data_IF_145744115591
#
_entry.id   IF_145744115591
#
_cell.length_a   1.000
_cell.length_b   1.000
_cell.length_c   1.000
_cell.angle_alpha   90.00
_cell.angle_beta   90.00
_cell.angle_gamma   90.00
#
_symmetry.space_group_name_H-M   'P 1'
#
loop_
_entity.id
_entity.type
_entity.pdbx_description
1 polymer ?
#
# COMPACT_ATOMS: atom_id res chain seq x y z
N UNK A 1 4.47 -11.94 31.42
CA UNK A 1 3.72 -11.86 30.08
C UNK A 1 2.34 -11.17 30.15
N UNK A 2 2.73 -9.98 29.97
CA UNK A 2 1.37 -9.30 29.29
C UNK A 2 0.75 -9.70 28.33
N UNK A 3 -0.21 -10.05 28.07
CA UNK A 3 -0.75 -10.35 26.78
C UNK A 3 -0.98 -8.87 25.71
N UNK A 4 0.05 -9.13 25.02
CA UNK A 4 -0.20 -8.58 24.19
C UNK A 4 -1.65 -7.84 23.38
N UNK A 5 -1.71 -6.69 23.05
CA UNK A 5 -3.17 -6.30 22.21
C UNK A 5 -2.76 -6.62 20.85
N UNK A 6 -3.18 -7.72 20.36
CA UNK A 6 -3.37 -8.21 19.15
C UNK A 6 -4.18 -8.28 17.90
N UNK A 7 -4.52 -8.11 16.56
CA UNK A 7 -5.39 -8.16 15.77
C UNK A 7 -5.49 -10.33 15.93
N UNK A 8 -6.67 -10.88 15.51
CA UNK A 8 -6.61 -11.96 14.89
C UNK A 8 -7.22 -11.91 13.57
N UNK A 9 -6.34 -12.52 12.65
CA UNK A 9 -7.13 -12.54 11.26
C UNK A 9 -7.36 -14.15 10.90
N UNK A 10 -8.63 -14.35 10.80
CA UNK A 10 -9.48 -15.22 10.82
C UNK A 10 -9.57 -16.07 9.21
N UNK A 11 -8.72 -16.79 8.48
CA UNK A 11 -9.41 -17.15 7.64
C UNK A 11 -10.21 -18.27 7.11
N UNK A 12 -11.47 -18.12 6.03
CA UNK A 12 -12.30 -18.95 6.14
C UNK A 12 -11.44 -20.48 5.21
N UNK A 13 -11.75 -20.02 3.82
CA UNK A 13 -11.80 -21.35 2.79
C UNK A 13 -10.29 -21.04 2.21
N UNK A 14 -9.21 -22.04 2.19
CA UNK A 14 -8.13 -21.82 1.58
C UNK A 14 -8.48 -23.00 0.39
N UNK A 15 -8.30 -22.45 -1.00
CA UNK A 15 -8.26 -23.22 -1.85
C UNK A 15 -7.17 -23.40 -2.93
N UNK A 16 -6.17 -24.29 -3.41
CA UNK A 16 -5.33 -24.36 -4.32
C UNK A 16 -5.37 -25.19 -5.59
N UNK A 17 -5.67 -24.66 -6.72
CA UNK A 17 -5.04 -25.93 -7.77
C UNK A 17 -4.60 -25.29 -8.70
N UNK A 18 -3.51 -26.67 -8.69
CA UNK A 18 -2.14 -26.44 -9.65
C UNK A 18 -2.55 -27.09 -11.06
N UNK A 19 -1.59 -27.36 -11.73
CA UNK A 19 -1.49 -28.06 -12.97
C UNK A 19 -0.16 -27.67 -13.29
N UNK A 20 0.65 -29.11 -13.36
CA UNK A 20 1.76 -28.57 -14.04
C UNK A 20 1.94 -29.42 -15.54
N UNK A 21 2.33 -28.81 -16.69
CA UNK A 21 2.54 -29.37 -17.63
C UNK A 21 3.51 -30.03 -18.13
N UNK A 22 3.54 -30.98 -18.73
CA UNK A 22 4.95 -31.78 -19.15
C UNK A 22 5.99 -31.07 -20.28
N UNK A 23 6.94 -31.44 -20.02
CA UNK A 23 8.18 -30.71 -20.74
C UNK A 23 7.54 -30.22 -22.46
N UNK A 24 8.33 -29.68 -22.56
CA UNK A 24 9.09 -28.28 -21.68
C UNK A 24 8.23 -27.64 -20.67
N UNK A 25 8.84 -27.58 -19.14
CA UNK A 25 8.46 -27.22 -18.12
C UNK A 25 7.49 -26.30 -17.66
N UNK A 26 6.30 -26.26 -17.70
CA UNK A 26 5.47 -25.32 -17.47
C UNK A 26 4.26 -25.43 -16.33
N UNK A 27 3.31 -24.48 -15.82
CA UNK A 27 2.24 -24.75 -15.20
C UNK A 27 1.20 -23.86 -14.86
N UNK A 28 0.58 -23.66 -14.35
CA UNK A 28 -1.07 -23.26 -13.97
C UNK A 28 -1.23 -23.12 -12.23
N UNK A 29 -1.24 -22.20 -11.25
CA UNK A 29 -1.67 -22.55 -10.30
C UNK A 29 -3.18 -20.85 -9.79
N UNK A 30 -3.94 -21.59 -9.12
CA UNK A 30 -4.63 -20.52 -8.84
C UNK A 30 -5.16 -21.20 -7.52
N UNK A 31 -4.67 -19.98 -6.66
CA UNK A 31 -5.08 -20.12 -5.06
C UNK A 31 -6.11 -19.08 -4.67
N UNK A 32 -7.26 -19.46 -4.13
CA UNK A 32 -8.46 -18.37 -3.69
C UNK A 32 -7.85 -18.66 -1.67
N UNK A 33 -8.53 -17.12 -1.68
CA UNK A 33 -8.66 -17.02 0.20
C UNK A 33 -10.02 -16.46 0.13
N UNK A 34 -10.91 -17.20 0.36
CA UNK A 34 -12.28 -16.55 1.05
C UNK A 34 -12.70 -16.10 2.60
N UNK A 35 -14.04 -15.56 2.88
CA UNK A 35 -14.11 -15.30 4.11
C UNK A 35 -13.04 -14.44 5.51
N UNK A 36 -11.84 -13.81 4.71
CA UNK A 36 -10.90 -13.42 5.83
C UNK A 36 -11.53 -12.27 6.82
N UNK A 37 -11.31 -12.77 7.38
CA UNK A 37 -12.00 -11.88 8.81
C UNK A 37 -10.66 -11.46 9.99
N UNK A 38 -11.20 -10.23 10.23
CA UNK A 38 -10.34 -9.43 11.34
C UNK A 38 -10.78 -9.16 12.85
N UNK A 39 -10.66 -9.43 13.70
CA UNK A 39 -11.13 -9.07 15.09
C UNK A 39 -9.71 -8.19 16.09
N UNK A 40 -10.76 -7.67 16.32
CA UNK A 40 -9.62 -6.85 17.66
C UNK A 40 -9.41 -7.99 19.25
N UNK A 41 -8.51 -7.76 19.43
CA UNK A 41 -8.20 -8.14 20.85
C UNK A 41 -9.38 -8.36 22.05
N UNK A 42 -10.30 -7.72 21.46
CA UNK A 42 -11.75 -8.42 22.38
C UNK A 42 -12.41 -9.46 21.45
N UNK A 43 -12.08 -9.39 20.36
CA UNK A 43 -13.14 -10.42 19.19
C UNK A 43 -14.33 -9.56 18.91
N UNK A 44 -13.96 -8.11 18.82
CA UNK A 44 -15.03 -7.36 17.98
C UNK A 44 -14.13 -7.24 16.78
N UNK A 45 -15.55 -7.13 15.27
CA UNK A 45 -14.95 -7.51 13.91
C UNK A 45 -14.61 -5.98 13.59
N UNK A 46 -13.61 -6.20 13.12
CA UNK A 46 -13.03 -4.81 12.53
C UNK A 46 -13.25 -4.46 11.08
N UNK A 47 -14.41 -5.27 10.38
CA UNK A 47 -14.75 -5.07 8.80
C UNK A 47 -16.24 -5.47 8.77
N UNK A 48 -16.37 -4.45 7.54
CA UNK A 48 -18.41 -4.36 7.56
C UNK A 48 -18.76 -5.76 6.54
N UNK A 49 -17.05 -6.49 6.08
CA UNK A 49 -17.73 -7.93 5.38
C UNK A 49 -16.45 -8.57 4.75
N UNK A 50 -16.71 -10.05 4.59
CA UNK A 50 -15.31 -10.66 4.47
C UNK A 50 -14.65 -10.04 3.27
N UNK A 51 -13.11 -10.47 3.47
CA UNK A 51 -11.97 -10.13 2.36
C UNK A 51 -11.79 -11.67 1.96
N UNK A 52 -12.36 -11.18 0.38
CA UNK A 52 -11.81 -12.08 -0.77
C UNK A 52 -10.54 -12.42 -1.85
N UNK A 53 -9.63 -12.59 -1.48
CA UNK A 53 -8.19 -12.82 -2.48
C UNK A 53 -8.55 -13.86 -3.83
N UNK A 54 -7.53 -13.74 -5.02
CA UNK A 54 -8.00 -15.01 -5.87
C UNK A 54 -5.77 -14.68 -6.32
N UNK A 55 -5.59 -15.70 -6.59
CA UNK A 55 -4.48 -15.23 -6.82
C UNK A 55 -4.19 -16.19 -8.10
N UNK A 56 -3.41 -16.17 -9.63
CA UNK A 56 -3.76 -16.66 -11.33
C UNK A 56 -2.48 -16.39 -10.90
N UNK A 57 -1.96 -17.74 -11.05
CA UNK A 57 -0.03 -17.55 -11.79
C UNK A 57 -0.36 -18.49 -13.08
N UNK A 58 0.70 -18.08 -13.92
CA UNK A 58 0.77 -18.58 -15.30
C UNK A 58 2.42 -18.60 -15.26
N UNK A 59 2.63 -19.99 -15.56
CA UNK A 59 4.18 -20.39 -15.64
C UNK A 59 4.36 -21.11 -17.17
N UNK A 60 4.51 -20.00 -18.12
CA UNK A 60 5.03 -20.91 -19.80
C UNK A 60 5.90 -21.85 -19.53
N UNK A 61 5.79 -22.30 -20.59
CA UNK A 61 7.02 -23.21 -21.10
C UNK A 61 8.34 -22.52 -21.58
N UNK A 62 9.54 -24.05 -21.07
CA UNK A 62 10.41 -23.24 -21.91
C UNK A 62 10.67 -23.27 -22.91
N UNK A 63 11.47 -22.12 -23.54
CA UNK A 63 11.83 -22.54 -25.13
C UNK A 63 11.21 -22.55 -26.44
N UNK A 64 9.82 -21.90 -26.22
CA UNK A 64 9.36 -21.70 -26.78
C UNK A 64 8.99 -20.07 -26.75
N UNK A 65 8.84 -19.69 -27.96
CA UNK A 65 8.92 -18.21 -28.41
C UNK A 65 9.99 -16.94 -27.55
N UNK A 66 9.36 -15.53 -27.84
CA UNK A 66 10.12 -14.59 -26.79
C UNK A 66 10.31 -15.08 -25.43
N UNK A 67 11.17 -13.90 -24.73
CA UNK A 67 11.16 -14.22 -23.26
C UNK A 67 10.12 -13.65 -22.49
N UNK A 68 9.37 -12.76 -23.55
CA UNK A 68 8.04 -11.86 -23.14
C UNK A 68 6.95 -13.09 -23.19
N UNK A 69 6.82 -14.51 -24.25
CA UNK A 69 5.76 -15.26 -24.59
C UNK A 69 6.30 -16.11 -23.14
N UNK A 70 7.48 -16.46 -22.34
CA UNK A 70 7.99 -17.21 -21.37
C UNK A 70 7.84 -17.00 -19.94
N UNK A 71 7.62 -14.99 -20.19
CA UNK A 71 7.66 -14.75 -18.74
C UNK A 71 6.35 -15.44 -17.72
N UNK A 72 6.86 -15.17 -16.79
CA UNK A 72 5.99 -15.50 -15.53
C UNK A 72 4.93 -14.41 -15.55
N UNK A 73 3.79 -14.60 -15.54
CA UNK A 73 2.82 -13.81 -15.15
C UNK A 73 1.85 -14.26 -13.62
N UNK A 74 1.30 -13.40 -12.54
CA UNK A 74 0.87 -13.62 -11.45
C UNK A 74 -0.10 -12.16 -11.53
N UNK A 75 -1.31 -12.90 -11.15
CA UNK A 75 -2.25 -11.68 -10.99
C UNK A 75 -2.86 -12.06 -9.87
N UNK A 76 -2.78 -11.18 -9.30
CA UNK A 76 -3.69 -10.89 -7.49
C UNK A 76 -5.05 -10.05 -7.55
N UNK A 77 -5.88 -10.55 -7.65
CA UNK A 77 -7.00 -9.97 -7.42
C UNK A 77 -7.53 -10.03 -5.97
N UNK A 78 -7.61 -8.14 -5.20
CA UNK A 78 -8.70 -8.55 -3.83
C UNK A 78 -9.71 -7.90 -3.85
N UNK A 79 -10.82 -8.44 -3.44
CA UNK A 79 -12.50 -7.78 -3.60
C UNK A 79 -12.20 -6.61 -2.76
N UNK A 80 -13.89 -5.97 -2.96
CA UNK A 80 -13.74 -4.94 -2.14
C UNK A 80 -13.97 -5.19 -0.45
N UNK A 81 -12.96 -4.54 -0.06
CA UNK A 81 -12.68 -4.59 2.06
C UNK A 81 -13.08 -3.39 2.27
N UNK A 82 -13.87 -3.22 3.63
CA UNK A 82 -13.88 -1.99 4.12
C UNK A 82 -13.73 -2.48 6.07
N UNK A 83 -12.87 -1.25 6.18
CA UNK A 83 -12.26 -1.44 7.91
C UNK A 83 -13.35 -0.73 8.60
N UNK A 84 -13.89 -0.88 9.72
CA UNK A 84 -14.56 -0.74 10.50
C UNK A 84 -13.57 -0.31 11.65
N UNK A 85 -13.22 0.91 12.13
CA UNK A 85 -11.95 1.01 13.12
C UNK A 85 -12.78 1.94 14.21
N UNK A 86 -12.85 2.16 14.98
CA UNK A 86 -12.64 2.88 16.44
C UNK A 86 -11.39 2.98 16.78
N UNK A 87 -11.45 4.22 17.50
CA UNK A 87 -10.04 4.98 17.83
C UNK A 87 -8.68 4.37 17.97
N UNK A 88 -9.07 3.58 19.26
CA UNK A 88 -7.97 2.86 19.75
C UNK A 88 -8.18 1.53 18.76
N UNK A 89 -9.02 0.90 18.02
CA UNK A 89 -8.65 0.13 16.94
C UNK A 89 -7.52 0.97 15.98
N UNK A 90 -7.51 1.96 15.69
CA UNK A 90 -6.85 2.07 14.65
C UNK A 90 -5.27 2.68 14.97
N UNK A 91 -5.06 3.48 16.64
CA UNK A 91 -4.13 3.64 16.99
C UNK A 91 -3.36 2.10 17.19
N UNK A 92 -4.23 1.21 17.65
CA UNK A 92 -3.42 -0.19 17.68
C UNK A 92 -2.89 -0.86 16.39
N UNK A 93 -3.68 -0.73 15.40
CA UNK A 93 -3.54 -1.00 14.12
C UNK A 93 -2.10 -0.18 13.53
N UNK A 94 -2.12 1.18 13.30
CA UNK A 94 -0.99 1.57 13.20
C UNK A 94 0.57 1.60 13.89
N UNK A 95 0.10 1.57 15.33
CA UNK A 95 0.93 1.21 16.28
C UNK A 95 1.79 -0.55 15.68
N UNK A 96 1.01 -1.21 15.47
CA UNK A 96 1.11 -2.51 14.74
C UNK A 96 1.96 -2.42 13.42
N UNK A 97 1.64 -1.54 12.47
CA UNK A 97 2.22 -1.04 10.96
C UNK A 97 3.15 -0.91 11.16
N UNK A 98 3.96 0.07 12.24
CA UNK A 98 4.78 1.41 12.91
C UNK A 98 6.09 -0.08 13.34
N UNK A 99 5.60 -0.57 13.79
CA UNK A 99 6.82 -2.27 14.48
C UNK A 99 7.02 -2.83 13.62
N UNK A 100 6.01 -3.10 12.27
CA UNK A 100 6.43 -4.13 11.32
C UNK A 100 7.47 -3.71 10.11
N UNK A 101 6.93 -2.26 10.01
CA UNK A 101 7.87 -1.43 8.91
C UNK A 101 9.18 -1.22 9.44
N UNK A 102 9.19 -1.07 10.67
CA UNK A 102 10.73 -0.33 11.55
C UNK A 102 11.49 -1.28 12.05
N UNK A 103 11.10 -2.38 12.11
CA UNK A 103 12.11 -4.08 12.85
C UNK A 103 12.40 -4.83 11.50
N UNK A 104 13.60 -4.88 11.59
CA UNK A 104 14.11 -5.77 10.73
C UNK A 104 13.86 -7.85 11.13
N UNK A 105 13.05 -7.90 11.88
CA UNK A 105 12.19 -9.16 11.81
C UNK A 105 11.05 -8.70 12.39
N UNK A 106 9.59 -9.22 11.03
CA UNK A 106 8.47 -8.61 11.03
C UNK A 106 7.89 -9.49 12.42
N UNK A 107 7.22 -8.28 13.00
CA UNK A 107 6.41 -8.76 14.42
C UNK A 107 5.67 -9.82 14.53
N UNK A 108 4.53 -10.15 13.04
CA UNK A 108 3.96 -11.50 12.79
C UNK A 108 4.43 -12.65 12.27
N UNK A 109 5.63 -12.50 12.17
CA UNK A 109 6.05 -14.16 11.76
C UNK A 109 6.46 -14.94 13.10
N UNK A 110 5.83 -16.43 13.25
CA UNK A 110 6.75 -17.03 13.88
C UNK A 110 8.43 -17.29 14.25
N UNK A 111 8.78 -17.35 14.83
CA UNK A 111 10.49 -17.67 14.90
C UNK A 111 10.62 -18.95 14.30
N UNK A 112 10.07 -19.30 14.04
CA UNK A 112 9.78 -20.42 12.63
C UNK A 112 9.96 -20.10 11.47
N UNK A 113 10.27 -19.65 10.46
CA UNK A 113 11.21 -19.77 9.89
C UNK A 113 12.16 -20.77 9.73
N UNK A 114 12.39 -22.11 9.00
CA UNK A 114 13.62 -22.97 8.73
C UNK A 114 14.41 -22.27 8.45
N UNK A 115 15.68 -21.87 9.08
CA UNK A 115 17.48 -21.33 8.48
C UNK A 115 17.79 -21.41 7.40
N UNK A 116 16.50 -22.44 6.68
CA UNK A 116 17.51 -23.60 5.38
C UNK A 116 17.52 -22.46 4.13
N UNK A 117 17.54 -21.62 4.01
CA UNK A 117 17.09 -20.14 2.80
C UNK A 117 18.87 -19.66 2.93
N UNK A 118 19.24 -19.44 4.02
CA UNK A 118 20.32 -19.12 4.47
C UNK A 118 21.55 -19.72 3.60
N UNK A 119 21.52 -18.44 2.53
CA UNK A 119 23.16 -18.64 1.90
C UNK A 119 24.13 -18.76 2.00
N UNK A 120 24.86 -19.78 2.44
CA UNK A 120 26.02 -20.53 2.67
C UNK A 120 27.07 -19.30 2.45
N UNK A 121 26.96 -18.62 3.55
CA UNK A 121 28.55 -17.87 3.67
C UNK A 121 29.73 -18.55 4.31
N UNK A 122 30.05 -19.47 3.55
CA UNK A 122 31.88 -19.13 4.01
C UNK A 122 32.49 -20.00 2.46
N UNK A 123 33.34 -18.88 2.12
CA UNK A 123 34.96 -19.30 1.18
C UNK A 123 35.38 -20.15 2.50
N UNK A 124 35.79 -21.10 1.86
CA UNK A 124 37.40 -21.51 2.54
C UNK A 124 36.94 -23.08 1.58
N UNK A 125 37.97 -23.25 0.93
CA UNK A 125 37.91 -24.67 -0.16
C UNK A 125 37.85 -25.60 0.46
N UNK A 126 36.45 -26.80 0.13
CA UNK A 126 36.62 -28.02 0.02
C UNK A 126 35.71 -28.04 -1.17
N UNK A 127 36.15 -28.91 -2.49
CA UNK A 127 35.82 -29.84 -3.05
C UNK A 127 34.34 -29.41 -3.40
N UNK A 128 34.45 -29.80 -4.82
CA UNK A 128 33.10 -29.61 -5.79
C UNK A 128 32.32 -30.88 -5.23
N UNK A 129 31.62 -30.88 -4.61
CA UNK A 129 29.84 -31.83 -4.81
C UNK A 129 29.20 -30.75 -3.98
N UNK A 130 28.31 -30.13 -4.22
CA UNK A 130 27.34 -29.55 -3.23
C UNK A 130 26.03 -30.50 -3.92
N UNK A 131 25.19 -31.02 -2.69
CA UNK A 131 24.54 -32.41 -2.86
C UNK A 131 23.22 -31.04 -3.14
N UNK A 132 22.43 -31.50 -4.60
CA UNK A 132 20.96 -31.13 -4.66
C UNK A 132 20.39 -30.57 -3.60
N UNK A 133 19.72 -29.12 -3.63
CA UNK A 133 18.93 -28.58 -2.15
C UNK A 133 17.33 -29.47 -2.79
N UNK A 134 17.17 -30.52 -2.26
CA UNK A 134 15.80 -31.23 -2.52
C UNK A 134 14.62 -30.39 -1.82
N UNK A 135 13.64 -30.27 -2.28
CA UNK A 135 12.63 -29.99 -1.85
C UNK A 135 12.11 -30.87 -0.57
N UNK A 136 11.31 -30.77 0.09
CA UNK A 136 10.49 -31.56 1.33
C UNK A 136 9.63 -32.62 0.48
N UNK A 137 9.58 -32.24 -0.92
CA UNK A 137 9.20 -33.59 -1.80
C UNK A 137 10.20 -34.32 -2.95
N UNK A 138 11.46 -34.04 -2.09
CA UNK A 138 12.26 -34.75 -2.81
C UNK A 138 12.92 -34.45 -4.33
N UNK A 139 12.06 -33.71 -4.71
CA UNK A 139 12.26 -32.59 -6.28
C UNK A 139 13.40 -31.89 -5.83
N UNK A 140 14.71 -31.66 -6.85
CA UNK A 140 15.55 -30.76 -7.16
C UNK A 140 15.37 -29.76 -7.33
N UNK A 141 15.75 -28.49 -6.21
CA UNK A 141 15.47 -26.98 -6.15
C UNK A 141 16.32 -26.63 -7.58
N UNK A 142 15.99 -26.08 -8.27
CA UNK A 142 16.27 -24.99 -9.34
C UNK A 142 15.58 -23.89 -9.46
N UNK A 143 16.56 -22.98 -9.19
CA UNK A 143 16.10 -22.01 -9.19
C UNK A 143 17.00 -20.44 -10.81
N UNK A 144 16.16 -20.59 -11.36
CA UNK A 144 16.23 -19.67 -12.57
C UNK A 144 15.54 -18.42 -12.76
N UNK A 145 16.55 -17.16 -13.08
CA UNK A 145 15.69 -15.97 -13.22
C UNK A 145 14.68 -15.88 -14.62
N UNK A 146 13.55 -16.08 -14.54
CA UNK A 146 12.57 -15.56 -15.52
C UNK A 146 12.23 -14.07 -15.52
N UNK A 147 11.62 -13.64 -16.88
CA UNK A 147 10.67 -12.25 -16.45
C UNK A 147 9.60 -12.41 -15.86
N UNK A 148 9.15 -11.89 -14.82
CA UNK A 148 8.59 -11.35 -14.22
C UNK A 148 7.35 -10.25 -14.36
N UNK A 149 5.90 -10.71 -14.55
CA UNK A 149 4.99 -9.73 -14.23
C UNK A 149 3.74 -10.35 -13.41
N UNK A 150 3.50 -8.86 -12.49
CA UNK A 150 2.84 -8.84 -11.29
C UNK A 150 1.87 -8.29 -11.51
N UNK A 151 0.26 -8.26 -11.82
CA UNK A 151 -0.50 -7.40 -11.53
C UNK A 151 -1.54 -7.44 -10.01
N UNK A 152 -1.46 -6.60 -9.02
CA UNK A 152 -2.27 -7.07 -7.62
C UNK A 152 -3.47 -5.72 -8.51
N UNK A 153 -4.87 -6.29 -8.05
CA UNK A 153 -5.87 -5.21 -8.41
C UNK A 153 -6.50 -5.52 -6.64
N UNK A 154 -7.17 -4.23 -6.84
CA UNK A 154 -8.17 -3.98 -5.92
C UNK A 154 -9.18 -3.25 -5.51
N UNK A 155 -10.19 -3.87 -5.93
CA UNK A 155 -11.44 -3.29 -6.02
C UNK A 155 -11.89 -2.24 -5.33
N UNK A 156 -11.75 -2.00 -3.97
CA UNK A 156 -12.17 -1.26 -3.48
C UNK A 156 -11.50 -1.59 -2.06
N UNK A 157 -10.86 -0.39 -1.55
CA UNK A 157 -9.84 -0.77 0.26
C UNK A 157 -10.50 0.98 0.97
N UNK A 158 -11.52 0.43 1.81
CA UNK A 158 -12.71 1.47 2.72
C UNK A 158 -12.14 1.68 4.30
N UNK A 159 -11.80 2.71 4.62
CA UNK A 159 -11.47 2.81 6.06
C UNK A 159 -12.57 4.30 6.63
N UNK A 160 -13.18 3.45 7.42
CA UNK A 160 -14.44 3.88 7.82
C UNK A 160 -14.13 4.41 9.55
N UNK A 161 -14.00 5.58 9.85
CA UNK A 161 -13.36 6.24 11.05
C UNK A 161 -15.05 6.37 11.85
N UNK A 162 -14.73 5.70 13.01
CA UNK A 162 -16.30 5.50 14.04
C UNK A 162 -15.31 6.34 15.12
N UNK A 163 -16.68 6.78 15.64
CA UNK A 163 -17.19 7.32 17.10
C UNK A 163 -16.51 7.10 18.57
N UNK A 164 -17.04 7.04 19.32
CA UNK A 164 -17.38 6.69 20.38
C UNK A 164 -17.89 5.30 20.36
N UNK A 165 -19.10 4.85 19.72
CA UNK A 165 -19.68 4.31 19.21
C UNK A 165 -19.81 3.50 17.67
N UNK A 166 -20.12 2.53 17.79
CA UNK A 166 -19.92 1.73 16.19
C UNK A 166 -21.17 2.05 15.05
N UNK A 167 -21.94 2.95 15.50
CA UNK A 167 -22.64 3.46 14.88
C UNK A 167 -22.77 4.91 14.43
N UNK A 168 -21.93 5.57 15.31
CA UNK A 168 -20.97 6.80 15.27
C UNK A 168 -19.65 7.32 13.99
N UNK A 169 -20.27 6.87 12.68
CA UNK A 169 -19.78 7.18 11.16
C UNK A 169 -19.26 8.94 11.45
N UNK A 170 -17.48 8.83 11.80
CA UNK A 170 -16.95 10.35 11.30
C UNK A 170 -16.82 10.79 9.92
N UNK A 171 -16.06 9.62 9.29
CA UNK A 171 -15.54 9.60 8.08
C UNK A 171 -14.82 8.68 7.74
N UNK A 172 -15.11 8.21 6.34
CA UNK A 172 -14.76 7.37 5.40
C UNK A 172 -14.11 7.32 4.32
N UNK A 173 -12.69 6.96 4.30
CA UNK A 173 -11.88 6.75 2.83
C UNK A 173 -11.78 6.04 2.50
N UNK A 174 -12.50 6.18 1.24
CA UNK A 174 -12.17 4.68 0.28
C UNK A 174 -10.96 5.49 -1.32
N UNK A 175 -10.28 4.16 -1.70
CA UNK A 175 -9.25 3.95 -2.45
C UNK A 175 -10.53 2.76 -3.32
N UNK A 176 -10.69 3.40 -4.47
CA UNK A 176 -11.25 2.44 -5.62
C UNK A 176 -10.68 2.40 -7.02
N UNK A 177 -10.19 1.11 -6.87
CA UNK A 177 -9.82 0.58 -8.42
C UNK A 177 -8.22 0.83 -8.35
N UNK A 178 -7.88 0.76 -7.20
CA UNK A 178 -6.23 0.49 -7.09
C UNK A 178 -5.53 -0.59 -8.22
N UNK A 179 -4.42 -0.29 -9.21
CA UNK A 179 -3.80 -1.25 -9.35
C UNK A 179 -2.21 -1.28 -9.54
N UNK A 180 -1.31 -2.49 -8.97
CA UNK A 180 0.08 -2.26 -8.78
C UNK A 180 0.25 -3.27 -10.19
N UNK A 181 1.19 -2.72 -10.96
CA UNK A 181 1.82 -3.57 -12.12
C UNK A 181 3.19 -3.24 -11.76
N UNK A 182 3.76 -4.53 -11.24
CA UNK A 182 5.22 -5.10 -11.37
C UNK A 182 5.78 -6.03 -12.37
N UNK A 183 6.97 -5.12 -13.09
CA UNK A 183 7.91 -5.99 -14.10
C UNK A 183 9.55 -6.33 -13.23
N UNK A 184 9.68 -7.77 -13.41
CA UNK A 184 11.04 -7.88 -13.35
C UNK A 184 11.43 -8.22 -14.55
N UNK A 185 12.50 -7.59 -14.99
CA UNK A 185 13.41 -8.27 -16.32
C UNK A 185 14.93 -8.41 -15.98
N UNK A 186 15.25 -9.78 -15.34
CA UNK A 186 16.61 -10.20 -15.02
C UNK A 186 17.28 -10.05 -16.36
N UNK A 187 17.19 -10.45 -17.26
CA UNK A 187 18.27 -10.38 -18.63
C UNK A 187 18.32 -8.28 -18.68
N UNK A 188 17.58 -7.75 -18.26
CA UNK A 188 17.55 -6.49 -19.24
C UNK A 188 18.45 -5.82 -17.47
N UNK A 189 18.75 -6.38 -16.68
CA UNK A 189 18.31 -5.83 -14.84
C UNK A 189 17.65 -4.77 -14.43
N UNK A 190 16.48 -4.86 -15.13
CA UNK A 190 15.65 -3.56 -15.08
C UNK A 190 14.54 -4.55 -14.03
N UNK A 191 13.62 -3.32 -13.52
CA UNK A 191 12.77 -3.64 -12.48
C UNK A 191 11.73 -1.98 -13.11
N UNK A 192 10.66 -2.72 -13.19
CA UNK A 192 9.64 -1.12 -13.05
C UNK A 192 8.37 -1.91 -12.07
N UNK A 193 8.12 -0.78 -11.60
CA UNK A 193 7.09 -0.76 -10.66
C UNK A 193 6.00 0.55 -11.06
N UNK A 194 4.56 0.06 -11.38
CA UNK A 194 3.57 0.51 -11.65
C UNK A 194 2.00 0.81 -10.86
N UNK A 195 1.89 1.92 -9.49
CA UNK A 195 0.96 1.79 -8.73
C UNK A 195 0.02 3.01 -9.72
N UNK A 196 -1.14 2.67 -9.54
CA UNK A 196 -2.62 3.64 -9.87
C UNK A 196 -3.73 3.28 -9.31
N UNK A 197 -4.36 4.63 -8.42
CA UNK A 197 -5.13 4.87 -8.04
C UNK A 197 -6.32 5.77 -8.72
N UNK A 198 -7.22 5.01 -9.29
CA UNK A 198 -8.81 5.51 -10.07
C UNK A 198 -9.21 6.66 -9.58
N UNK A 199 -10.11 6.21 -8.13
CA UNK A 199 -10.77 7.15 -7.31
C UNK A 199 -10.35 7.53 -6.13
N UNK A 200 -9.86 8.53 -5.42
CA UNK A 200 -10.08 8.16 -3.66
C UNK A 200 -11.26 9.41 -3.34
N UNK A 201 -12.20 8.66 -2.29
CA UNK A 201 -13.06 9.11 -2.17
C UNK A 201 -13.40 8.99 -0.54
N UNK A 202 -13.51 11.04 -0.03
CA UNK A 202 -13.45 10.99 1.08
C UNK A 202 -15.00 11.48 1.44
N UNK A 203 -15.60 10.71 2.49
CA UNK A 203 -16.83 11.34 3.07
C UNK A 203 -17.09 11.40 4.52
N UNK A 204 -17.51 12.69 5.01
CA UNK A 204 -18.28 13.38 6.46
C UNK A 204 -19.58 12.51 6.46
N UNK A 205 -19.68 11.53 6.96
CA UNK A 205 -20.93 10.22 7.14
C UNK A 205 -21.70 11.14 8.61
N UNK A 206 -21.62 12.23 9.17
CA UNK A 206 -21.96 12.33 10.21
C UNK A 206 -23.29 13.23 9.06
N UNK A 207 -22.95 13.73 7.68
CA UNK A 207 -23.86 14.69 6.97
C UNK A 207 -25.14 14.01 6.79
N UNK A 208 -25.59 12.55 6.84
CA UNK A 208 -26.60 12.05 6.55
C UNK A 208 -27.45 11.89 7.70
N UNK A 209 -26.76 11.96 9.13
CA UNK A 209 -27.80 12.33 10.37
C UNK A 209 -28.39 13.89 10.40
N UNK A 210 -27.10 14.52 9.62
CA UNK A 210 -28.12 15.75 9.98
C UNK A 210 -28.51 16.58 8.63
N UNK A 211 -28.90 15.86 7.71
CA UNK A 211 -29.47 16.07 6.63
C UNK A 211 -28.74 17.24 5.53
N UNK A 212 -27.40 16.97 5.23
CA UNK A 212 -26.52 17.87 4.47
C UNK A 212 -26.36 17.32 2.85
N UNK A 213 -25.89 18.67 2.11
CA UNK A 213 -26.19 17.98 1.04
C UNK A 213 -24.63 17.83 0.03
N UNK A 214 -23.90 18.48 0.62
CA UNK A 214 -22.90 18.02 0.33
C UNK A 214 -21.73 16.78 1.11
N UNK A 215 -21.41 15.82 0.45
CA UNK A 215 -20.53 14.37 1.73
C UNK A 215 -19.63 14.28 1.33
N UNK A 216 -18.52 14.83 0.59
CA UNK A 216 -17.54 14.47 -0.14
C UNK A 216 -16.45 15.65 0.19
N UNK A 217 -15.73 15.34 0.68
CA UNK A 217 -14.38 16.24 1.46
C UNK A 217 -13.48 15.98 0.70
N UNK A 218 -13.53 15.38 -0.24
CA UNK A 218 -13.00 14.88 -1.62
C UNK A 218 -13.53 13.84 -2.85
N UNK A 219 -13.25 15.02 -3.88
CA UNK A 219 -13.93 14.72 -4.92
C UNK A 219 -13.06 14.96 -6.34
N UNK A 220 -13.63 14.33 -7.59
CA UNK A 220 -12.54 14.34 -8.66
C UNK A 220 -13.74 15.39 -9.47
N UNK A 221 -12.95 16.08 -10.10
CA UNK A 221 -13.55 17.63 -10.96
C UNK A 221 -13.20 15.80 -12.67
N UNK A 222 -13.91 15.45 -13.21
CA UNK A 222 -13.11 14.55 -14.07
C UNK A 222 -13.45 15.78 -15.59
N UNK A 223 -12.15 16.17 -15.73
CA UNK A 223 -12.21 17.04 -16.87
C UNK A 223 -11.93 15.56 -18.09
N UNK A 224 -12.60 15.71 -19.01
CA UNK A 224 -12.63 14.85 -20.31
C UNK A 224 -11.25 15.33 -21.03
N UNK A 225 -10.22 13.83 -20.39
CA UNK A 225 -9.06 14.10 -21.78
C UNK A 225 -6.99 13.96 -20.91
N UNK A 226 -7.51 13.65 -19.48
CA UNK A 226 -6.57 13.79 -18.85
C UNK A 226 -6.71 12.25 -18.40
N UNK A 227 -5.77 11.15 -18.38
CA UNK A 227 -5.57 9.60 -17.92
C UNK A 227 -6.27 10.17 -16.50
N UNK A 228 -7.13 9.04 -16.23
CA UNK A 228 -8.33 9.10 -15.21
C UNK A 228 -7.99 8.55 -13.79
N UNK A 229 -6.50 8.49 -13.76
CA UNK A 229 -6.27 8.51 -12.02
C UNK A 229 -6.09 9.50 -11.10
N UNK A 230 -6.65 9.46 -10.41
CA UNK A 230 -6.21 10.37 -9.17
C UNK A 230 -4.88 10.27 -8.63
N UNK A 231 -4.36 9.26 -8.81
CA UNK A 231 -3.18 9.23 -8.60
C UNK A 231 -1.88 7.84 -9.26
N UNK A 232 -0.88 8.50 -9.60
CA UNK A 232 -0.16 7.34 -10.44
C UNK A 232 1.16 7.17 -10.01
N UNK A 233 1.88 6.19 -9.31
CA UNK A 233 3.44 6.42 -9.23
C UNK A 233 4.19 5.47 -10.16
N UNK A 234 5.04 5.82 -10.96
CA UNK A 234 5.91 5.00 -11.50
C UNK A 234 7.07 5.08 -10.58
N UNK A 235 7.54 3.91 -10.87
CA UNK A 235 9.14 3.72 -10.59
C UNK A 235 9.88 2.78 -11.36
N UNK A 236 10.78 3.10 -12.24
CA UNK A 236 12.08 2.14 -12.67
C UNK A 236 13.15 2.30 -12.73
N UNK A 237 13.79 1.13 -12.32
CA UNK A 237 15.76 1.00 -12.22
C UNK A 237 16.18 -0.17 -13.51
N UNK A 238 17.08 0.65 -13.73
CA UNK A 238 17.63 0.47 -14.81
C UNK A 238 19.47 -0.26 -14.64
N UNK A 239 19.65 -1.95 -14.66
CA UNK A 239 20.96 -1.60 -13.75
C UNK A 239 20.77 -0.94 -12.60
N UNK A 240 22.48 -1.11 -12.16
CA UNK A 240 22.21 -0.40 -10.59
C UNK A 240 22.64 1.24 -10.88
N UNK A 241 22.53 1.62 -12.06
CA UNK A 241 23.22 3.13 -12.23
C UNK A 241 21.88 3.75 -11.85
N UNK A 242 20.48 4.00 -12.84
CA UNK A 242 19.53 4.66 -12.96
C UNK A 242 18.31 4.28 -12.41
N UNK A 243 17.91 5.28 -11.67
CA UNK A 243 16.37 5.10 -11.11
C UNK A 243 15.31 6.55 -11.58
N UNK A 244 14.27 6.12 -12.12
CA UNK A 244 13.46 7.29 -12.59
C UNK A 244 12.63 7.13 -11.75
N UNK A 245 11.83 7.97 -11.06
CA UNK A 245 10.21 7.72 -9.94
C UNK A 245 9.80 9.24 -10.69
N UNK A 246 8.42 8.47 -11.03
CA UNK A 246 7.32 9.61 -11.73
C UNK A 246 6.19 9.08 -10.79
N UNK A 247 5.79 10.75 -10.07
CA UNK A 247 4.67 10.88 -9.90
C UNK A 247 3.74 12.23 -10.14
N UNK A 248 2.49 11.33 -10.65
CA UNK A 248 1.50 11.96 -10.91
C UNK A 248 0.36 12.39 -10.10
N UNK A 249 -0.07 13.78 -9.22
CA UNK A 249 -1.75 13.62 -8.70
C UNK A 249 -2.70 14.10 -10.01
N UNK A 250 -4.20 13.37 -9.94
CA UNK A 250 -4.70 14.04 -10.69
C UNK A 250 -5.45 15.52 -10.51
N UNK A 251 -6.65 16.11 -10.61
CA UNK A 251 -7.09 17.27 -9.99
C UNK A 251 -8.15 17.20 -9.01
N UNK A 252 -7.91 17.25 -7.95
CA UNK A 252 -8.59 17.19 -6.89
C UNK A 252 -9.52 18.10 -6.79
N UNK A 253 -10.86 17.89 -6.48
CA UNK A 253 -11.34 18.59 -5.22
C UNK A 253 -11.79 18.93 -4.06
N UNK A 254 -11.17 19.33 -3.18
CA UNK A 254 -10.97 19.51 -1.84
C UNK A 254 -12.49 20.65 -1.06
N UNK A 255 -12.84 19.93 -0.07
CA UNK A 255 -14.20 20.32 0.31
C UNK A 255 -13.90 20.04 1.97
N UNK A 256 -14.07 21.69 2.49
CA UNK A 256 -12.83 21.85 3.49
C UNK A 256 -14.34 22.05 4.63
N UNK A 257 -14.26 21.18 5.19
CA UNK A 257 -15.25 21.46 6.77
C UNK A 257 -14.42 21.54 8.04
N UNK A 258 -14.36 22.84 8.41
CA UNK A 258 -13.54 22.88 9.72
C UNK A 258 -14.13 21.86 10.84
N UNK A 259 -15.31 21.81 10.96
CA UNK A 259 -15.81 20.75 12.30
C UNK A 259 -15.62 19.40 11.78
N UNK A 260 -15.24 19.18 10.81
CA UNK A 260 -15.24 17.86 10.05
C UNK A 260 -13.72 17.34 10.59
N UNK A 261 -12.91 18.38 9.87
CA UNK A 261 -11.70 18.31 9.68
C UNK A 261 -10.56 18.52 11.17
N UNK A 262 -11.22 19.15 12.26
CA UNK A 262 -10.66 19.04 14.13
C UNK A 262 -10.94 17.79 14.13
N UNK A 263 -12.28 17.51 14.14
CA UNK A 263 -12.36 15.90 14.50
C UNK A 263 -12.07 14.58 14.15
N UNK A 264 -11.20 15.05 12.62
CA UNK A 264 -10.80 13.78 12.36
C UNK A 264 -8.92 13.66 12.66
N UNK A 265 -8.33 14.98 12.14
CA UNK A 265 -7.53 15.13 13.53
C UNK A 265 -7.11 14.84 14.63
N UNK A 266 -8.08 15.38 15.32
CA UNK A 266 -8.43 14.85 16.91
C UNK A 266 -8.24 13.35 17.08
N UNK A 267 -9.44 12.40 16.09
CA UNK A 267 -9.34 11.26 15.75
C UNK A 267 -7.68 10.53 15.48
N UNK A 268 -6.75 11.30 14.70
CA UNK A 268 -5.49 10.98 13.98
C UNK A 268 -4.51 11.00 15.64
N UNK A 269 -4.79 12.34 15.77
CA UNK A 269 -3.94 12.67 17.00
C UNK A 269 -3.88 11.23 18.34
N UNK A 270 -2.62 10.67 17.84
CA UNK A 270 -2.59 9.72 18.98
C UNK A 270 -1.41 10.72 19.93
N UNK A 271 -1.97 9.96 21.04
CA UNK A 271 -0.69 10.01 21.82
C UNK A 271 0.22 9.56 21.86
N UNK A 272 1.05 9.83 21.22
CA UNK A 272 2.77 9.15 20.47
C UNK A 272 3.39 8.69 22.00
N UNK A 273 3.23 7.67 22.63
CA UNK A 273 3.86 7.54 23.70
C UNK A 273 4.93 6.56 23.88
N UNK A 274 4.96 5.65 22.24
CA UNK A 274 5.94 4.41 22.20
C UNK A 274 6.33 4.26 20.99
N UNK A 275 6.56 5.76 20.06
CA UNK A 275 6.46 5.70 18.44
C UNK A 275 7.76 6.24 18.39
N UNK A 276 8.42 6.83 19.76
CA UNK A 276 9.73 7.86 19.40
C UNK A 276 10.70 6.83 19.53
N UNK A 277 11.12 5.35 19.63
CA UNK A 277 11.88 4.81 20.33
C UNK A 277 12.54 3.78 18.86
N UNK A 278 11.63 4.23 17.61
CA UNK A 278 12.32 3.43 16.00
C UNK A 278 13.59 4.36 16.07
N UNK A 279 14.61 3.97 16.77
CA UNK A 279 16.03 4.67 16.21
C UNK A 279 15.93 4.19 14.24
N UNK A 280 15.27 4.68 13.69
CA UNK A 280 15.78 3.81 12.07
C UNK A 280 16.53 5.19 11.90
N UNK A 281 18.03 4.81 11.90
CA UNK A 281 19.34 5.45 11.21
C UNK A 281 18.72 5.97 9.96
N UNK A 282 18.15 6.66 9.31
CA UNK A 282 18.03 7.15 8.03
C UNK A 282 19.54 6.49 7.27
N UNK A 283 19.25 5.57 6.38
CA UNK A 283 20.48 5.31 5.44
C UNK A 283 20.59 6.72 4.56
N UNK A 284 21.50 7.46 4.96
CA UNK A 284 21.88 9.03 4.19
C UNK A 284 22.57 9.03 3.50
N UNK A 285 22.06 7.95 2.03
CA UNK A 285 23.01 8.60 1.34
C UNK A 285 23.13 9.85 0.76
N UNK A 286 24.44 10.41 1.13
CA UNK A 286 24.73 12.15 0.86
C UNK A 286 24.41 12.34 -0.67
N UNK A 287 23.57 13.04 -1.11
CA UNK A 287 23.23 13.97 -2.26
C UNK A 287 24.34 14.81 -2.29
N UNK A 288 24.95 14.68 -3.43
CA UNK A 288 26.37 15.44 -3.95
C UNK A 288 26.24 16.50 -4.68
N UNK A 289 25.17 15.81 -5.22
CA UNK A 289 24.51 17.27 -5.96
C UNK A 289 23.09 17.18 -6.53
N UNK A 290 22.04 17.88 -7.03
CA UNK A 290 20.49 18.34 -7.27
C UNK A 290 20.81 19.40 -8.26
N UNK A 291 19.61 19.17 -9.41
CA UNK A 291 19.04 20.09 -10.30
C UNK A 291 17.58 20.24 -10.16
N UNK A 292 16.73 21.11 -9.47
CA UNK A 292 15.22 21.45 -9.89
C UNK A 292 15.01 21.89 -11.21
N UNK A 293 14.56 21.47 -11.99
CA UNK A 293 13.85 21.86 -13.13
C UNK A 293 12.35 22.47 -12.88
N UNK A 294 11.72 23.54 -12.94
CA UNK A 294 10.43 23.49 -13.46
C UNK A 294 10.19 23.26 -14.84
N UNK A 295 9.14 22.36 -15.06
CA UNK A 295 8.77 22.28 -16.50
C UNK A 295 7.40 22.61 -16.34
N UNK A 296 6.94 23.61 -17.58
CA UNK A 296 5.57 24.23 -17.80
C UNK A 296 5.19 25.63 -16.72
N UNK A 297 4.24 25.70 -16.84
CA UNK A 297 3.17 26.75 -15.67
C UNK A 297 3.35 26.23 -14.73
N UNK A 298 4.44 25.73 -14.19
CA UNK A 298 4.88 25.53 -12.12
C UNK A 298 3.85 24.84 -12.15
N UNK A 299 3.58 23.55 -12.61
CA UNK A 299 2.84 22.34 -12.24
C UNK A 299 3.58 20.76 -12.27
N UNK A 300 4.40 21.10 -13.01
CA UNK A 300 5.74 19.87 -12.60
C UNK A 300 6.82 20.48 -12.17
N UNK A 301 8.00 19.49 -11.77
CA UNK A 301 9.34 20.14 -11.41
C UNK A 301 10.23 18.68 -11.46
N UNK A 302 10.71 18.44 -12.39
CA UNK A 302 12.24 17.62 -12.61
C UNK A 302 13.14 17.69 -11.43
N UNK A 303 13.58 16.67 -10.63
CA UNK A 303 14.64 16.69 -9.54
C UNK A 303 15.44 15.99 -10.38
N UNK A 304 16.85 15.87 -11.10
CA UNK A 304 18.05 15.19 -11.20
C UNK A 304 18.50 15.02 -10.27
N UNK A 305 19.23 13.91 -9.59
CA UNK A 305 20.20 14.01 -8.07
C UNK A 305 21.53 12.72 -8.56
N UNK A 306 22.38 13.66 -7.91
CA UNK A 306 23.60 12.17 -8.17
C UNK A 306 24.08 11.80 -6.02
N UNK A 307 23.77 10.43 -6.50
CA UNK A 307 23.87 10.12 -5.51
C UNK A 307 25.35 9.44 -4.87
N UNK A 308 26.17 9.23 -4.02
CA UNK A 308 27.09 8.92 -3.94
C UNK A 308 29.15 8.89 -4.59
N UNK A 309 30.07 8.63 -3.39
CA UNK A 309 31.41 8.45 -4.20
C UNK A 309 31.72 7.46 -5.25
N UNK A 310 31.31 6.52 -5.53
CA UNK A 310 31.66 5.38 -5.87
C UNK A 310 31.56 4.27 -6.76
N UNK A 311 29.60 5.06 -7.20
CA UNK A 311 29.28 4.40 -8.25
C UNK A 311 28.06 5.50 -8.63
N UNK A 312 28.08 6.29 -9.56
CA UNK A 312 27.28 7.54 -10.53
C UNK A 312 26.01 6.18 -10.74
N UNK A 313 25.03 6.83 -8.92
CA UNK A 313 23.36 6.35 -9.10
C UNK A 313 23.21 8.20 -9.89
N UNK A 314 22.15 8.16 -10.95
CA UNK A 314 21.33 9.10 -10.84
C UNK A 314 19.75 9.36 -10.97
N UNK A 315 19.25 9.59 -10.09
CA UNK A 315 18.26 9.79 -9.07
C UNK A 315 17.31 10.61 -10.28
N UNK A 316 16.19 10.29 -11.53
CA UNK A 316 14.83 11.35 -11.55
C UNK A 316 13.99 11.17 -11.05
N UNK A 317 13.32 12.56 -10.38
CA UNK A 317 11.89 12.29 -10.22
C UNK A 317 11.37 13.51 -10.78
N UNK A 318 9.94 13.45 -11.29
CA UNK A 318 9.45 13.98 -12.16
C UNK A 318 7.54 14.00 -11.07
N UNK A 319 7.56 15.24 -10.80
CA UNK A 319 5.95 15.29 -10.28
C UNK A 319 5.24 16.39 -10.85
N UNK A 320 3.94 16.20 -11.33
CA UNK A 320 2.70 16.66 -12.28
C UNK A 320 1.60 16.79 -11.47
N UNK A 321 1.28 17.55 -11.17
CA UNK A 321 0.15 18.21 -10.91
C UNK A 321 -0.84 18.57 -11.05
N UNK A 322 -2.18 18.14 -11.15
CA UNK A 322 -3.31 18.56 -12.35
C UNK A 322 -4.30 20.47 -10.81
N UNK A 323 -4.84 20.89 -11.73
CA UNK A 323 -5.35 22.01 -11.25
C UNK A 323 -6.24 21.12 -9.90
N UNK A 324 -5.98 21.68 -8.78
CA UNK A 324 -6.88 21.65 -7.47
C UNK A 324 -7.75 22.63 -7.32
N UNK A 325 -8.86 22.24 -6.79
CA UNK A 325 -10.22 23.11 -6.52
C UNK A 325 -9.95 22.88 -4.94
N UNK A 326 -10.28 24.14 -4.10
CA UNK A 326 -10.66 24.38 -3.01
C UNK A 326 -11.94 25.01 -2.54
N UNK A 327 -12.84 24.28 -1.76
CA UNK A 327 -14.13 25.11 -1.54
C UNK A 327 -14.37 24.78 0.15
N UNK A 328 -14.49 25.98 0.22
CA UNK A 328 -14.44 26.29 2.14
C UNK A 328 -15.44 26.20 2.35
N UNK A 329 -16.55 25.14 3.54
CA UNK A 329 -17.93 25.53 3.85
C UNK A 329 -17.55 25.61 4.69
N UNK A 330 -18.45 26.78 5.46
CA UNK A 330 -18.77 26.92 6.89
C UNK A 330 -20.05 26.76 7.33
N UNK A 331 -20.66 26.04 8.42
CA UNK A 331 -21.64 25.30 8.50
C UNK A 331 -22.19 26.12 9.85
N UNK A 332 -21.81 27.15 10.10
CA UNK A 332 -21.93 28.51 11.15
C UNK A 332 -22.79 27.64 12.42
N UNK A 333 -21.32 27.25 12.84
CA UNK A 333 -21.27 26.56 14.40
C UNK A 333 -22.58 26.99 15.27
N UNK A 334 -23.47 26.26 15.54
CA UNK A 334 -24.48 26.19 16.46
C UNK A 334 -23.67 25.58 18.15
N UNK A 335 -22.85 26.63 18.62
CA UNK A 335 -22.14 26.52 19.87
C UNK A 335 -23.06 26.14 21.08
N UNK A 336 -23.52 24.82 21.01
CA UNK A 336 -24.40 23.68 21.78
C UNK A 336 -23.32 23.75 23.19
N UNK A 337 -22.09 24.39 23.57
CA UNK A 337 -21.78 24.55 24.91
C UNK A 337 -22.05 25.91 25.14
N UNK A 338 -22.82 25.87 26.42
CA UNK A 338 -22.85 27.35 27.17
C UNK A 338 -23.66 28.60 26.84
N UNK A 339 -24.66 28.21 26.95
CA UNK A 339 -26.01 29.23 26.71
C UNK A 339 -26.03 29.44 28.33
N UNK A 340 -25.23 29.53 29.42
CA UNK A 340 -25.30 30.10 30.69
C UNK A 340 -25.22 31.51 30.52
N UNK A 341 -26.76 31.93 30.63
CA UNK A 341 -27.16 33.86 30.47
C UNK A 341 -26.98 34.01 31.79
N UNK A 342 -25.86 35.10 31.98
CA UNK A 342 -26.35 36.27 32.77
C UNK A 342 -25.93 37.68 31.68
N UNK A 343 -27.28 37.95 31.46
CA UNK A 343 -27.02 39.59 31.08
C UNK A 343 -27.03 40.45 32.66
N UNK A 344 -26.52 41.84 32.04
CA UNK A 344 -26.09 42.94 32.38
C UNK A 344 -25.43 43.39 32.05
N UNK A 345 -25.31 45.09 31.15
CA UNK A 345 -25.60 45.90 31.40
C UNK A 345 -25.35 46.50 32.55
N UNK A 346 -23.98 46.97 32.51
CA UNK A 346 -24.00 48.68 32.42
C UNK A 346 -22.74 48.94 31.60
#
# INVERSE_FOLDING_TARGET
ATAGEHFSVKTGELSAEYSALPEPSGGVATVSLSDVMIEDFNGINMQDGPIHMGIDLVVPAEGVGSDEDQAFRIKIDMSSSAFLLMQHQYKQLVSTLGKNIGEIDLFLRDDSLPETLSTPKNEENISNTTSPVLTHAGIEFEEKPRVMYIDVIIHSLSLDLLGQQENEGIARIEAVKTNISLAIKPNEDRFAAKISLQELVCTDERAEAIGRFERSLISQDLAAGMDQSFFVVTYETTGKTVTNVGLRVGSPRMVFIPDAINEILGYLESESSDLDKVDVEPVSAKLTEYKITPIGEGTSFEVEALAGPSEIRMMSFTVITGPCSVVLVDLGGNSLIGEDGTSSVT
#
